data_IF_633712336641
#
_entry.id   IF_633712336641
#
_cell.length_a   1.000
_cell.length_b   1.000
_cell.length_c   1.000
_cell.angle_alpha   90.00
_cell.angle_beta   90.00
_cell.angle_gamma   90.00
#
_symmetry.space_group_name_H-M   'P 1'
#
loop_
_entity.id
_entity.type
_entity.pdbx_description
1 polymer ?
#
# COMPACT_ATOMS: atom_id res chain seq x y z
N UNK A 1 -15.42 0.08 -7.42
CA UNK A 1 -14.56 1.24 -7.56
C UNK A 1 -14.25 1.32 -6.08
N UNK A 2 -12.76 1.55 -6.47
CA UNK A 2 -11.91 1.85 -4.83
C UNK A 2 -12.90 2.44 -4.05
N UNK A 3 -12.96 4.03 -4.58
CA UNK A 3 -14.18 5.01 -3.71
C UNK A 3 -15.32 5.12 -4.52
N UNK A 4 -16.07 4.97 -4.16
CA UNK A 4 -17.47 5.59 -4.08
C UNK A 4 -18.12 7.04 -3.52
N UNK A 5 -18.10 7.62 -4.39
CA UNK A 5 -18.43 9.03 -4.17
C UNK A 5 -19.85 9.53 -4.33
N UNK A 6 -20.23 9.88 -2.93
CA UNK A 6 -21.88 10.53 -3.21
C UNK A 6 -21.61 12.13 -3.14
N UNK A 7 -22.76 12.65 -4.02
CA UNK A 7 -22.74 13.82 -4.40
C UNK A 7 -23.75 14.44 -3.43
N UNK A 8 -23.27 16.05 -2.90
CA UNK A 8 -23.85 16.55 -2.16
C UNK A 8 -23.90 16.36 -0.65
N UNK A 9 -22.96 14.88 -0.21
CA UNK A 9 -23.56 14.50 1.30
C UNK A 9 -21.97 14.93 2.28
N UNK A 10 -22.13 14.76 3.37
CA UNK A 10 -21.54 14.21 4.20
C UNK A 10 -21.53 13.99 5.48
N UNK A 11 -20.55 13.90 5.95
CA UNK A 11 -21.33 12.81 8.03
C UNK A 11 -22.03 14.39 8.52
N UNK A 12 -23.40 14.54 9.21
CA UNK A 12 -24.09 15.77 8.84
C UNK A 12 -25.03 15.40 10.30
N UNK A 13 -24.81 16.72 10.68
CA UNK A 13 -25.79 17.14 12.37
C UNK A 13 -25.32 16.18 13.39
N UNK A 14 -26.40 14.87 13.76
CA UNK A 14 -26.55 14.10 14.78
C UNK A 14 -26.11 12.86 14.25
N UNK A 15 -25.30 12.46 13.82
CA UNK A 15 -24.47 11.75 13.20
C UNK A 15 -23.59 11.11 14.31
N UNK A 16 -23.15 10.07 14.69
CA UNK A 16 -22.01 10.00 15.35
C UNK A 16 -20.84 10.52 14.88
N UNK A 17 -20.36 11.45 15.72
CA UNK A 17 -19.14 12.07 15.56
C UNK A 17 -17.81 11.61 16.37
N UNK A 18 -17.81 10.62 17.29
CA UNK A 18 -16.72 9.80 17.80
C UNK A 18 -15.97 8.69 16.97
N UNK A 19 -16.41 8.90 15.65
CA UNK A 19 -15.74 7.96 14.54
C UNK A 19 -14.48 9.07 14.10
N UNK A 20 -14.74 10.41 14.36
CA UNK A 20 -13.95 11.51 13.21
C UNK A 20 -12.37 11.00 13.81
N UNK A 21 -11.54 11.03 13.10
CA UNK A 21 -10.00 11.12 13.00
C UNK A 21 -9.52 12.33 12.78
N UNK A 22 -9.94 12.99 11.82
CA UNK A 22 -8.84 14.39 11.53
C UNK A 22 -9.23 15.25 10.43
N UNK A 23 -9.34 15.58 10.64
CA UNK A 23 -9.58 17.52 9.31
C UNK A 23 -7.91 17.59 8.92
N UNK A 24 -7.97 17.24 7.18
CA UNK A 24 -6.99 18.14 7.09
C UNK A 24 -7.04 19.39 5.67
N UNK A 25 -7.10 20.54 5.82
CA UNK A 25 -7.05 21.91 5.47
C UNK A 25 -6.52 22.07 3.82
N UNK A 26 -6.84 22.54 2.71
CA UNK A 26 -6.26 22.70 1.25
C UNK A 26 -6.19 20.82 0.96
N UNK A 27 -6.89 20.26 0.99
CA UNK A 27 -6.86 18.71 0.57
C UNK A 27 -7.79 18.04 -0.28
N UNK A 28 -6.75 18.44 -1.71
CA UNK A 28 -7.95 17.56 -2.78
C UNK A 28 -8.30 16.29 -2.50
N UNK A 29 -9.49 16.06 -3.33
CA UNK A 29 -10.01 14.52 -2.83
C UNK A 29 -9.09 13.30 -3.24
N UNK A 30 -8.43 13.59 -4.41
CA UNK A 30 -7.29 12.85 -4.89
C UNK A 30 -5.66 12.63 -3.24
N UNK A 31 -5.86 13.92 -3.16
CA UNK A 31 -4.69 13.96 -1.73
C UNK A 31 -6.17 13.05 -0.70
N UNK A 32 -6.36 12.92 -0.58
CA UNK A 32 -7.53 12.79 0.49
C UNK A 32 -7.44 11.00 0.42
N UNK A 33 -7.47 10.41 -1.13
CA UNK A 33 -7.47 8.84 -1.07
C UNK A 33 -6.00 8.49 -0.80
N UNK A 34 -5.21 9.33 -1.07
CA UNK A 34 -3.76 9.21 -0.36
C UNK A 34 -3.41 8.89 0.90
N UNK A 35 -3.90 10.10 1.55
CA UNK A 35 -3.67 9.40 3.00
C UNK A 35 -4.89 9.13 3.50
N UNK A 36 -5.87 8.49 3.11
CA UNK A 36 -6.80 7.26 3.12
C UNK A 36 -5.97 6.39 3.10
N UNK A 37 -5.12 5.71 1.92
CA UNK A 37 -4.64 4.23 1.98
C UNK A 37 -3.19 4.37 2.53
N UNK A 38 -2.90 5.25 3.40
CA UNK A 38 -1.40 5.18 4.15
C UNK A 38 -1.88 5.00 5.67
N UNK A 39 -3.11 4.60 6.03
CA UNK A 39 -3.96 4.86 6.90
C UNK A 39 -5.33 3.72 6.88
N UNK A 40 -4.90 2.72 7.48
CA UNK A 40 -6.07 1.70 7.33
C UNK A 40 -7.39 1.90 7.81
N UNK A 41 -7.42 2.75 8.92
CA UNK A 41 -8.45 2.91 10.38
C UNK A 41 -9.06 4.41 9.26
N UNK A 42 -8.79 4.88 8.31
CA UNK A 42 -9.48 5.31 7.36
C UNK A 42 -10.51 4.87 6.62
N UNK A 43 -11.80 5.10 6.69
CA UNK A 43 -13.25 4.14 5.83
C UNK A 43 -13.63 5.07 4.58
N UNK A 44 -13.72 6.52 5.18
CA UNK A 44 -14.12 7.68 4.30
C UNK A 44 -14.04 8.85 4.75
N UNK A 45 -14.20 9.59 3.72
CA UNK A 45 -13.89 10.87 4.27
C UNK A 45 -15.12 11.82 3.04
N UNK A 46 -15.39 13.61 3.82
CA UNK A 46 -15.85 14.23 3.23
C UNK A 46 -14.93 15.73 2.61
N UNK A 47 -15.20 15.94 1.34
CA UNK A 47 -14.46 17.30 0.71
C UNK A 47 -15.48 18.56 0.72
N UNK A 48 -15.04 19.50 1.70
CA UNK A 48 -15.90 20.67 1.51
C UNK A 48 -15.93 21.54 -0.14
N UNK A 49 -16.53 21.46 -1.15
CA UNK A 49 -16.12 22.52 -2.08
C UNK A 49 -16.45 23.77 -1.65
N UNK A 50 -17.55 23.97 -0.54
CA UNK A 50 -17.84 25.38 0.32
C UNK A 50 -17.57 25.11 1.69
N UNK A 51 -17.58 26.73 2.60
CA UNK A 51 -17.76 26.63 3.77
C UNK A 51 -19.26 26.09 4.14
N UNK A 52 -19.14 25.26 5.43
CA UNK A 52 -20.03 24.48 5.90
C UNK A 52 -20.08 24.84 7.63
N UNK A 53 -21.12 24.59 7.79
CA UNK A 53 -21.35 25.19 9.40
C UNK A 53 -22.79 24.39 9.34
N UNK A 54 -22.31 23.31 10.97
CA UNK A 54 -23.15 22.06 11.12
C UNK A 54 -24.15 22.83 12.19
N UNK A 55 -25.05 22.46 12.52
CA UNK A 55 -26.40 22.90 13.57
C UNK A 55 -25.28 22.15 15.19
N UNK A 56 -24.25 21.72 15.31
CA UNK A 56 -23.86 21.04 16.89
C UNK A 56 -22.71 22.10 16.64
N UNK A 57 -22.01 23.07 15.98
CA UNK A 57 -21.10 24.23 16.03
C UNK A 57 -19.85 23.55 15.22
N UNK A 58 -19.64 22.47 14.88
CA UNK A 58 -18.72 22.03 14.13
C UNK A 58 -18.69 22.79 12.69
N UNK A 59 -17.71 23.39 12.03
CA UNK A 59 -17.49 24.30 10.45
C UNK A 59 -16.38 24.03 10.06
N UNK A 60 -16.36 23.71 8.73
CA UNK A 60 -15.70 23.51 7.85
C UNK A 60 -15.16 24.66 6.74
N UNK A 61 -14.12 24.63 6.47
CA UNK A 61 -13.78 25.37 5.46
C UNK A 61 -14.08 24.89 3.78
N UNK A 62 -13.81 25.79 3.10
CA UNK A 62 -13.78 25.06 1.45
C UNK A 62 -12.39 24.35 1.63
N UNK A 63 -12.02 23.28 0.46
CA UNK A 63 -10.52 22.63 0.25
C UNK A 63 -10.56 21.73 2.13
N UNK A 64 -11.33 21.09 2.81
CA UNK A 64 -11.32 20.60 3.97
C UNK A 64 -11.33 19.32 3.25
N UNK A 65 -10.44 18.70 3.75
CA UNK A 65 -11.09 17.25 3.71
C UNK A 65 -11.08 16.13 5.24
N UNK A 66 -12.29 15.52 5.88
CA UNK A 66 -12.79 15.60 6.92
C UNK A 66 -12.97 13.72 6.98
N UNK A 67 -12.16 13.48 8.12
CA UNK A 67 -11.69 11.84 7.73
C UNK A 67 -12.57 11.23 8.86
N UNK A 68 -12.76 10.22 8.35
CA UNK A 68 -12.99 8.95 9.40
C UNK A 68 -13.13 7.68 9.30
N UNK A 69 -13.20 6.84 10.97
CA UNK A 69 -12.84 5.92 11.13
C UNK A 69 -14.62 5.01 11.51
N UNK A 70 -15.05 4.18 10.23
CA UNK A 70 -16.23 3.56 10.94
C UNK A 70 -16.28 2.00 9.96
N UNK A 71 -16.17 1.03 11.02
CA UNK A 71 -16.91 -0.48 10.21
C UNK A 71 -18.27 -0.48 9.86
N UNK A 72 -19.01 0.51 10.24
CA UNK A 72 -20.49 0.59 9.60
C UNK A 72 -20.32 1.77 8.60
N UNK A 73 -22.03 1.76 7.87
CA UNK A 73 -22.25 2.58 6.73
C UNK A 73 -22.18 4.14 7.68
N UNK A 74 -21.49 5.19 6.47
CA UNK A 74 -21.31 6.59 6.91
C UNK A 74 -23.32 6.87 6.92
N UNK A 75 -23.18 7.66 8.11
CA UNK A 75 -24.67 8.74 8.31
C UNK A 75 -24.61 9.60 7.78
N UNK A 76 -24.88 10.04 6.10
CA UNK A 76 -24.72 11.02 5.62
C UNK A 76 -26.38 11.85 5.61
N UNK A 77 -26.06 13.42 5.76
CA UNK A 77 -27.48 14.06 5.25
C UNK A 77 -26.68 15.02 4.29
N UNK A 78 -27.73 15.69 3.72
CA UNK A 78 -27.94 16.10 2.85
C UNK A 78 -26.73 17.75 3.19
N UNK A 79 -25.74 17.50 2.20
CA UNK A 79 -24.90 19.07 2.29
C UNK A 79 -24.32 19.45 0.81
N UNK A 80 -25.30 20.30 0.66
CA UNK A 80 -24.86 20.32 -0.60
C UNK A 80 -23.12 20.58 -1.09
N UNK A 81 -22.66 21.37 -0.11
CA UNK A 81 -21.18 22.28 -0.16
C UNK A 81 -20.27 21.26 0.23
N UNK A 82 -20.59 19.45 0.21
CA UNK A 82 -19.80 18.96 0.11
C UNK A 82 -20.10 17.57 -0.50
N UNK A 83 -18.89 16.73 -1.00
CA UNK A 83 -18.77 15.18 -1.50
C UNK A 83 -18.26 14.42 -0.90
N UNK A 84 -19.25 13.21 -0.41
CA UNK A 84 -18.68 12.45 -0.05
C UNK A 84 -17.48 10.86 -0.29
N UNK A 85 -16.75 10.40 0.35
CA UNK A 85 -16.16 9.53 -0.60
C UNK A 85 -15.54 8.23 0.27
N UNK A 86 -16.37 7.24 0.50
CA UNK A 86 -16.62 5.59 0.83
C UNK A 86 -15.71 5.20 -0.09
N UNK A 87 -14.73 4.31 1.24
CA UNK A 87 -14.33 3.13 0.56
C UNK A 87 -15.03 1.96 0.25
N UNK A 88 -14.75 1.17 -1.27
CA UNK A 88 -15.24 0.16 -1.41
C UNK A 88 -14.50 -1.28 -0.75
N UNK A 89 -13.21 -1.20 -1.54
CA UNK A 89 -12.54 -1.91 -1.30
C UNK A 89 -11.05 -1.68 -1.20
N UNK A 90 -9.92 -1.57 -0.62
CA UNK A 90 -8.42 -1.66 -1.11
C UNK A 90 -7.99 -2.48 -2.65
N UNK A 91 -7.78 -1.74 -3.70
CA UNK A 91 -7.00 -2.14 -4.95
C UNK A 91 -5.89 -1.73 -5.27
N UNK A 92 -4.69 -3.12 -5.21
CA UNK A 92 -3.85 -3.05 -5.73
C UNK A 92 -2.89 -3.60 -6.56
N UNK A 93 -1.93 -3.14 -7.03
CA UNK A 93 -1.10 -3.90 -8.37
C UNK A 93 -0.01 -3.83 -8.47
N UNK A 94 1.10 -4.73 -9.09
CA UNK A 94 2.27 -4.42 -9.57
C UNK A 94 2.14 -4.75 -10.98
N UNK A 95 2.85 -3.00 -10.87
CA UNK A 95 2.93 -2.78 -12.39
C UNK A 95 4.32 -3.65 -12.99
N UNK A 96 3.76 -3.83 -14.40
CA UNK A 96 5.51 -3.85 -14.99
C UNK A 96 6.52 -3.16 -14.90
N UNK A 97 7.70 -3.38 -15.48
CA UNK A 97 8.67 -2.60 -15.49
C UNK A 97 8.69 -1.60 -15.96
N UNK A 98 8.68 -0.19 -15.36
CA UNK A 98 8.02 1.14 -16.29
C UNK A 98 6.34 1.57 -16.51
N UNK A 99 5.68 0.94 -16.06
CA UNK A 99 4.23 0.46 -16.21
C UNK A 99 3.50 1.70 -14.96
N UNK A 100 3.74 2.57 -14.35
CA UNK A 100 3.21 2.53 -13.75
C UNK A 100 1.18 4.18 -14.09
N UNK A 101 2.37 4.42 -14.88
CA UNK A 101 1.58 5.38 -15.61
C UNK A 101 0.17 4.91 -16.50
N UNK A 102 0.65 3.21 -16.83
CA UNK A 102 -0.21 2.69 -17.31
C UNK A 102 -1.16 1.86 -16.35
N UNK A 103 -0.62 2.05 -15.41
CA UNK A 103 -1.66 1.17 -14.36
C UNK A 103 -2.75 2.18 -13.80
N UNK A 104 -1.95 3.51 -13.91
CA UNK A 104 -2.70 4.67 -12.81
C UNK A 104 -3.72 5.02 -13.86
N UNK A 105 -3.75 4.75 -15.88
CA UNK A 105 -5.30 4.66 -16.29
C UNK A 105 -6.33 3.82 -16.45
N UNK A 106 -5.32 2.72 -15.62
CA UNK A 106 -6.87 1.86 -15.36
C UNK A 106 -7.95 2.37 -14.92
N UNK A 107 -9.42 2.28 -15.24
CA UNK A 107 -10.44 2.90 -14.37
C UNK A 107 -11.71 1.97 -14.45
N UNK A 108 -12.29 2.03 -13.74
CA UNK A 108 -13.95 1.15 -13.38
C UNK A 108 -14.93 1.94 -13.08
N UNK A 109 -15.99 2.02 -13.76
CA UNK A 109 -16.90 3.08 -13.57
C UNK A 109 -16.99 4.27 -13.43
N UNK A 110 -15.70 4.70 -14.79
CA UNK A 110 -15.05 6.24 -14.32
C UNK A 110 -14.16 6.88 -13.47
N UNK A 111 -13.94 6.15 -12.48
CA UNK A 111 -12.89 6.57 -11.38
C UNK A 111 -11.67 5.75 -11.65
N UNK A 112 -10.62 5.81 -11.13
CA UNK A 112 -9.02 5.47 -10.89
C UNK A 112 -9.98 3.82 -10.48
N UNK A 113 -9.35 3.02 -10.88
CA UNK A 113 -9.38 1.28 -10.65
C UNK A 113 -8.53 0.84 -9.31
N UNK A 114 -7.53 1.75 -8.93
CA UNK A 114 -6.31 1.32 -7.87
C UNK A 114 -6.43 2.66 -7.02
N UNK A 115 -6.29 1.85 -5.46
CA UNK A 115 -5.69 2.83 -4.40
C UNK A 115 -3.89 3.20 -4.63
N UNK A 116 -3.19 1.79 -4.90
CA UNK A 116 -2.09 1.92 -4.94
C UNK A 116 -1.48 1.15 -6.07
N UNK A 117 -0.18 1.34 -6.41
CA UNK A 117 0.81 1.01 -7.46
C UNK A 117 1.90 0.36 -7.21
N UNK A 118 2.49 -1.11 -7.62
CA UNK A 118 3.40 -1.52 -6.84
C UNK A 118 4.62 -1.65 -8.01
N UNK A 119 6.20 -1.34 -8.09
CA UNK A 119 6.79 -1.76 -8.86
C UNK A 119 8.22 -2.12 -8.20
N UNK A 120 8.93 -2.61 -9.10
CA UNK A 120 10.40 -2.76 -7.86
C UNK A 120 11.64 -2.58 -8.10
N UNK A 121 12.35 -2.07 -7.54
CA UNK A 121 13.75 -2.36 -6.94
C UNK A 121 14.43 -3.26 -6.34
N UNK A 122 15.49 -3.73 -6.80
CA UNK A 122 16.18 -4.72 -6.30
C UNK A 122 17.25 -4.38 -4.90
N UNK A 123 17.33 -5.27 -3.93
CA UNK A 123 18.30 -5.62 -2.89
C UNK A 123 19.51 -5.72 -3.61
N UNK A 124 20.57 -5.53 -3.48
CA UNK A 124 22.02 -6.15 -3.34
C UNK A 124 22.59 -5.64 -2.56
N UNK A 125 24.23 -6.55 -2.59
CA UNK A 125 25.12 -5.79 -1.77
C UNK A 125 26.18 -4.91 -2.91
N UNK A 126 26.18 -3.79 -2.26
CA UNK A 126 27.19 -2.41 -2.66
C UNK A 126 28.38 -3.43 -2.99
N UNK A 127 28.68 -4.38 -2.95
CA UNK A 127 30.43 -4.95 -2.81
C UNK A 127 30.01 -5.86 -4.14
N UNK A 128 29.39 -6.15 -4.72
CA UNK A 128 29.13 -6.92 -6.13
C UNK A 128 28.95 -5.81 -6.84
N UNK A 129 28.88 -4.57 -7.10
CA UNK A 129 28.61 -3.29 -8.04
C UNK A 129 27.75 -3.00 -8.40
N UNK A 130 27.59 -2.53 -9.67
CA UNK A 130 26.18 -2.24 -10.50
C UNK A 130 26.18 -2.95 -11.55
N UNK A 131 26.03 -3.62 -12.71
CA UNK A 131 25.43 -3.88 -13.66
C UNK A 131 25.40 -2.47 -14.40
N UNK A 132 25.51 -2.88 -15.67
CA UNK A 132 25.64 -1.82 -16.78
C UNK A 132 24.44 -1.05 -16.79
N UNK A 133 23.92 0.12 -16.66
CA UNK A 133 23.02 1.10 -16.74
C UNK A 133 22.03 0.77 -15.60
N UNK A 134 22.65 -0.02 -14.63
CA UNK A 134 22.07 0.43 -13.51
C UNK A 134 22.34 1.62 -12.09
N UNK A 135 21.46 2.04 -11.61
CA UNK A 135 21.99 2.72 -10.34
C UNK A 135 21.48 2.39 -9.19
N UNK A 136 22.06 3.17 -8.05
CA UNK A 136 21.74 3.00 -6.65
C UNK A 136 20.36 4.30 -6.49
N UNK A 137 19.66 3.69 -5.93
CA UNK A 137 18.34 4.50 -5.47
C UNK A 137 19.00 5.52 -4.77
N UNK A 138 19.64 5.43 -3.43
CA UNK A 138 20.43 6.39 -2.96
C UNK A 138 21.36 6.60 -3.51
N UNK A 139 22.59 7.25 -4.70
CA UNK A 139 23.67 7.13 -4.85
C UNK A 139 24.71 7.25 -3.36
N UNK A 140 24.19 8.55 -2.36
CA UNK A 140 25.12 8.49 -1.41
C UNK A 140 24.80 7.67 0.01
N UNK A 141 24.01 6.51 -0.39
CA UNK A 141 23.75 5.17 1.05
C UNK A 141 24.88 4.87 1.40
N UNK A 142 25.30 4.16 2.77
CA UNK A 142 26.72 3.89 3.51
C UNK A 142 26.31 2.81 3.45
N UNK A 143 25.75 1.70 3.54
CA UNK A 143 25.53 0.23 3.52
C UNK A 143 25.94 -0.67 2.67
N UNK A 144 26.15 -1.66 3.40
CA UNK A 144 26.72 -2.83 2.52
C UNK A 144 25.15 -3.68 1.52
N UNK A 145 24.02 -3.20 1.84
CA UNK A 145 22.67 -3.28 1.49
C UNK A 145 22.17 -2.43 0.92
N UNK A 146 22.23 -2.31 -0.58
CA UNK A 146 21.44 -1.29 -1.41
C UNK A 146 20.41 -1.40 -1.84
N UNK A 147 19.75 -0.37 -2.48
CA UNK A 147 18.11 -0.85 -3.31
C UNK A 147 18.69 -0.08 -4.36
N UNK A 148 18.80 -1.01 -5.53
CA UNK A 148 19.34 -0.60 -6.87
C UNK A 148 18.01 -0.72 -7.88
N UNK A 149 18.29 0.38 -8.93
CA UNK A 149 17.40 0.19 -9.56
C UNK A 149 17.58 0.30 -11.24
N UNK A 150 17.28 -0.37 -12.31
CA UNK A 150 17.72 -0.68 -13.48
C UNK A 150 16.83 0.85 -14.26
N UNK A 151 17.14 1.10 -15.41
CA UNK A 151 16.98 2.32 -16.67
C UNK A 151 14.72 2.96 -16.30
N UNK A 152 14.36 1.47 -16.66
CA UNK A 152 12.99 1.72 -16.21
C UNK A 152 12.46 2.33 -15.02
N UNK A 153 12.86 1.85 -13.81
CA UNK A 153 12.72 1.71 -12.48
C UNK A 153 13.28 3.35 -12.21
N UNK A 154 14.63 3.50 -13.26
CA UNK A 154 14.92 5.01 -12.45
C UNK A 154 14.45 6.01 -13.01
N UNK A 155 13.73 5.53 -14.38
CA UNK A 155 12.89 6.37 -15.17
C UNK A 155 11.86 6.95 -14.58
N UNK A 156 10.94 5.76 -13.96
CA UNK A 156 9.75 5.94 -13.26
C UNK A 156 10.06 6.75 -12.01
N UNK A 157 11.32 6.72 -11.19
CA UNK A 157 11.27 7.56 -9.67
C UNK A 157 11.77 9.29 -10.26
N UNK A 158 12.31 9.36 -11.49
CA UNK A 158 12.79 10.33 -11.50
C UNK A 158 11.79 11.42 -12.77
N UNK A 159 10.58 10.77 -13.14
CA UNK A 159 9.70 11.18 -14.10
C UNK A 159 8.44 11.64 -13.56
N UNK A 160 7.62 11.83 -14.15
CA UNK A 160 6.18 12.14 -14.31
C UNK A 160 5.43 11.40 -13.90
N UNK A 161 5.66 9.56 -13.91
CA UNK A 161 4.86 8.61 -13.66
C UNK A 161 4.49 8.91 -12.13
N UNK A 162 4.74 9.00 -10.82
CA UNK A 162 4.65 8.92 -9.79
C UNK A 162 3.85 10.58 -9.71
N UNK A 163 3.86 11.86 -9.85
CA UNK A 163 3.22 12.71 -9.86
C UNK A 163 1.96 12.54 -10.59
N UNK A 164 1.55 11.62 -11.88
CA UNK A 164 0.41 11.64 -12.57
C UNK A 164 -0.51 10.74 -11.95
N UNK A 165 0.30 9.14 -11.25
CA UNK A 165 -0.22 8.76 -10.10
C UNK A 165 -1.23 9.89 -9.14
N UNK A 166 -0.49 10.26 -8.37
CA UNK A 166 -0.44 11.25 -7.13
C UNK A 166 -1.84 12.14 -7.67
N UNK A 167 -2.09 12.18 -8.86
CA UNK A 167 -2.91 13.89 -9.58
C UNK A 167 -4.31 12.80 -9.60
N UNK A 168 -4.12 11.21 -9.51
CA UNK A 168 -5.48 10.41 -9.35
C UNK A 168 -6.21 9.88 -8.19
N UNK A 169 -4.78 10.35 -7.06
CA UNK A 169 -4.78 9.95 -5.89
C UNK A 169 -4.73 8.09 -5.48
N UNK A 170 -3.84 8.02 -6.44
CA UNK A 170 -2.82 6.59 -6.30
C UNK A 170 -2.07 6.48 -5.74
N UNK A 171 -2.05 5.75 -4.62
CA UNK A 171 -0.40 5.53 -3.91
C UNK A 171 0.51 4.91 -4.50
N UNK A 172 1.96 5.14 -4.90
CA UNK A 172 3.24 4.50 -5.17
C UNK A 172 4.07 4.21 -4.65
N UNK A 173 4.16 2.63 -4.76
CA UNK A 173 5.13 2.35 -3.44
C UNK A 173 6.50 1.48 -4.26
N UNK A 174 7.64 1.49 -3.59
CA UNK A 174 8.50 1.70 -4.12
C UNK A 174 9.02 -0.25 -3.90
N UNK A 175 8.78 -1.16 -3.97
CA UNK A 175 9.25 -2.68 -3.82
C UNK A 175 10.73 -2.76 -3.90
N UNK A 176 11.25 -3.24 -2.31
CA UNK A 176 11.85 -4.17 -2.72
C UNK A 176 12.54 -5.58 -2.59
N UNK A 177 13.09 -5.95 -3.66
CA UNK A 177 12.81 -7.42 -4.37
C UNK A 177 13.85 -7.95 -4.03
N UNK A 178 14.48 -9.15 -3.69
CA UNK A 178 15.78 -9.68 -3.86
C UNK A 178 16.46 -9.55 -5.20
N UNK A 179 17.81 -9.78 -5.26
CA UNK A 179 18.06 -9.94 -6.48
C UNK A 179 19.88 -10.85 -6.35
N UNK A 180 19.33 -12.40 -6.30
CA UNK A 180 20.73 -13.35 -6.76
C UNK A 180 22.11 -12.95 -6.00
N UNK A 181 21.80 -12.33 -5.40
CA UNK A 181 23.26 -12.18 -4.80
C UNK A 181 22.84 -12.32 -2.89
N UNK A 182 23.64 -12.09 -2.21
CA UNK A 182 23.81 -12.50 -0.74
C UNK A 182 23.01 -11.37 0.42
N UNK A 183 22.60 -10.56 -0.54
CA UNK A 183 21.74 -8.85 0.20
C UNK A 183 20.28 -9.65 -0.18
N UNK A 184 19.41 -9.50 1.16
CA UNK A 184 17.70 -9.35 1.15
C UNK A 184 16.92 -9.03 2.23
N UNK A 185 16.16 -9.76 2.24
CA UNK A 185 15.46 -8.74 3.67
C UNK A 185 15.88 -9.86 4.63
N UNK A 186 15.71 -10.87 5.18
CA UNK A 186 16.07 -12.10 5.56
C UNK A 186 16.95 -11.80 5.87
N UNK A 187 18.27 -11.72 5.77
CA UNK A 187 19.58 -11.66 5.43
C UNK A 187 20.73 -11.02 6.02
N UNK A 188 19.95 -9.60 6.65
CA UNK A 188 20.98 -9.21 8.01
C UNK A 188 21.14 -9.77 9.25
N UNK A 189 22.24 -10.00 9.31
CA UNK A 189 22.97 -10.44 10.59
C UNK A 189 22.12 -10.01 11.72
N UNK A 190 21.87 -10.73 12.93
CA UNK A 190 21.53 -10.03 14.75
C UNK A 190 22.97 -9.60 15.28
N UNK A 191 23.90 -9.39 14.45
CA UNK A 191 25.01 -8.58 14.89
C UNK A 191 25.07 -7.17 14.81
N UNK A 192 26.20 -6.18 15.68
CA UNK A 192 25.78 -5.11 15.71
C UNK A 192 26.43 -3.95 14.24
N UNK A 193 27.25 -4.88 13.37
CA UNK A 193 27.36 -4.55 12.46
C UNK A 193 26.37 -4.62 11.48
N UNK A 194 25.22 -5.87 11.52
CA UNK A 194 24.46 -6.09 10.27
C UNK A 194 22.76 -5.19 10.97
N UNK A 195 22.83 -4.84 12.06
CA UNK A 195 22.15 -3.85 12.52
C UNK A 195 22.26 -2.54 12.18
N UNK A 196 23.80 -2.10 12.26
CA UNK A 196 24.28 -0.79 11.39
C UNK A 196 23.71 -1.15 9.44
N UNK A 197 24.28 -1.58 9.57
CA UNK A 197 23.58 -2.30 7.89
C UNK A 197 21.54 -1.96 7.76
N UNK A 198 21.63 -2.72 8.22
CA UNK A 198 19.55 -2.46 8.53
C UNK A 198 19.09 -1.32 8.52
N UNK A 199 20.31 -0.31 10.02
CA UNK A 199 19.92 1.01 10.14
C UNK A 199 19.87 2.04 8.38
N UNK A 200 21.31 1.56 8.22
CA UNK A 200 21.62 2.26 6.91
C UNK A 200 20.95 2.15 5.67
N UNK A 201 20.23 0.92 5.42
CA UNK A 201 19.41 0.42 4.63
C UNK A 201 17.79 1.08 4.38
N UNK A 202 17.44 1.44 6.22
CA UNK A 202 16.56 2.09 6.73
C UNK A 202 16.75 3.56 6.03
N UNK A 203 17.38 4.05 6.26
CA UNK A 203 18.12 5.71 5.57
C UNK A 203 17.85 5.35 4.28
N UNK A 204 18.15 4.55 3.37
CA UNK A 204 17.93 4.61 2.11
C UNK A 204 16.24 4.46 1.61
N UNK A 205 15.58 3.95 2.21
CA UNK A 205 14.30 3.91 2.51
C UNK A 205 13.56 5.06 2.25
N UNK A 206 13.59 5.86 3.55
CA UNK A 206 13.14 7.30 3.46
C UNK A 206 13.93 8.00 2.52
N UNK A 207 15.47 8.19 1.67
CA UNK A 207 15.32 8.66 1.07
C UNK A 207 14.97 8.70 -0.22
N UNK A 208 14.24 7.37 -0.26
CA UNK A 208 13.56 7.56 -1.66
C UNK A 208 12.01 7.85 -1.66
N UNK A 209 11.61 7.97 -0.21
CA UNK A 209 10.32 8.69 0.09
C UNK A 209 10.54 10.31 -0.51
N UNK A 210 11.93 10.51 0.40
CA UNK A 210 11.90 12.50 0.20
C UNK A 210 12.48 12.59 -0.63
N UNK A 211 13.28 12.30 -2.14
CA UNK A 211 13.85 12.70 -3.01
C UNK A 211 13.04 12.10 -4.57
N UNK A 212 11.97 10.99 -4.38
CA UNK A 212 10.97 10.52 -5.42
C UNK A 212 10.28 10.34 -5.07
N UNK A 213 9.51 11.09 -3.85
CA UNK A 213 8.03 11.27 -3.31
C UNK A 213 7.00 10.07 -3.49
N UNK A 214 7.68 8.72 -3.52
CA UNK A 214 7.18 7.72 -3.31
C UNK A 214 6.34 7.44 -2.13
N UNK A 215 5.26 6.68 -1.71
CA UNK A 215 4.22 7.25 -0.83
C UNK A 215 4.54 5.80 -0.14
N UNK A 216 5.85 4.92 0.11
CA UNK A 216 5.86 3.43 0.47
C UNK A 216 7.08 3.01 0.46
N UNK A 217 7.06 1.90 0.97
CA UNK A 217 8.16 0.75 0.82
C UNK A 217 7.24 -0.72 0.59
N UNK A 218 7.30 -1.59 0.13
CA UNK A 218 7.06 -2.76 -0.18
C UNK A 218 8.29 -3.69 -0.23
N UNK A 219 7.96 -4.74 0.89
CA UNK A 219 9.28 -6.19 0.84
C UNK A 219 8.12 -7.16 -0.33
N UNK A 220 9.27 -7.34 -1.09
CA UNK A 220 9.40 -9.05 -1.71
C UNK A 220 10.59 -9.72 -1.42
N UNK A 221 10.28 -10.90 -0.42
CA UNK A 221 11.35 -11.18 -0.12
C UNK A 221 11.79 -12.22 -0.83
N UNK A 222 11.97 -12.52 -1.57
CA UNK A 222 12.09 -14.00 -3.11
C UNK A 222 13.51 -13.17 -3.90
N UNK A 223 14.75 -14.33 -4.17
CA UNK A 223 15.45 -14.86 -4.74
C UNK A 223 16.83 -13.80 -4.08
N UNK A 224 16.72 -13.95 -2.98
CA UNK A 224 18.30 -14.32 -2.51
C UNK A 224 18.97 -15.16 -2.88
N UNK A 225 20.32 -15.10 -2.78
CA UNK A 225 21.58 -16.23 -2.74
C UNK A 225 22.08 -16.23 -1.14
N UNK A 226 21.37 -15.74 -0.35
CA UNK A 226 22.10 -15.28 0.86
C UNK A 226 21.91 -16.91 1.81
N UNK A 227 21.99 -16.46 3.17
CA UNK A 227 21.76 -17.31 4.80
C UNK A 227 20.55 -16.30 5.09
N UNK A 228 19.33 -16.63 5.49
CA UNK A 228 18.03 -16.31 5.73
C UNK A 228 18.77 -15.92 7.26
N UNK A 229 18.46 -15.43 8.54
CA UNK A 229 19.03 -14.83 9.47
C UNK A 229 17.43 -14.68 10.38
N UNK A 230 17.22 -15.87 11.40
CA UNK A 230 15.90 -15.86 12.33
C UNK A 230 16.15 -14.32 12.50
N UNK A 231 14.83 -13.38 12.46
CA UNK A 231 14.68 -12.23 13.36
C UNK A 231 14.92 -10.94 12.15
N UNK A 232 15.97 -11.34 11.26
CA UNK A 232 16.17 -10.51 10.12
C UNK A 232 15.36 -9.13 9.82
N UNK A 233 14.12 -9.95 9.34
CA UNK A 233 13.10 -9.35 8.89
C UNK A 233 12.02 -8.48 9.88
N UNK A 234 12.41 -9.00 10.79
CA UNK A 234 11.31 -8.25 12.52
C UNK A 234 12.62 -7.31 12.68
N UNK A 235 13.91 -7.15 12.57
CA UNK A 235 14.85 -6.16 12.84
C UNK A 235 14.88 -5.04 11.79
N UNK A 236 14.90 -5.63 10.59
CA UNK A 236 14.73 -4.50 9.04
C UNK A 236 13.43 -4.34 9.19
N UNK A 237 12.36 -4.74 9.30
CA UNK A 237 11.17 -3.93 9.28
C UNK A 237 10.97 -2.88 11.04
N UNK A 238 11.46 -2.86 11.61
CA UNK A 238 11.18 -2.20 12.68
C UNK A 238 11.94 -1.08 11.99
N UNK A 239 13.45 -0.49 11.86
CA UNK A 239 14.14 -0.20 11.51
C UNK A 239 13.73 0.40 10.34
N UNK A 240 13.33 0.37 9.13
CA UNK A 240 12.63 0.66 8.22
C UNK A 240 10.91 1.76 8.69
N UNK A 241 10.41 1.23 9.53
CA UNK A 241 9.53 1.70 10.32
C UNK A 241 9.45 2.99 10.80
N UNK A 242 10.87 2.46 11.69
CA UNK A 242 11.13 3.67 12.22
C UNK A 242 11.33 4.97 11.78
N UNK A 243 12.16 4.89 10.54
CA UNK A 243 12.67 5.57 8.94
C UNK A 243 11.83 6.19 8.31
N UNK A 244 10.61 5.46 8.13
CA UNK A 244 9.62 5.99 6.76
C UNK A 244 8.17 6.57 7.55
N UNK A 245 8.08 6.40 8.80
CA UNK A 245 7.01 7.06 10.06
C UNK A 245 5.73 5.89 9.92
N UNK A 246 4.74 7.60 9.30
CA UNK A 246 3.35 6.73 8.64
C UNK A 246 3.55 6.79 6.90
N UNK A 247 4.25 6.48 6.70
CA UNK A 247 3.86 6.17 4.90
C UNK A 247 4.19 4.68 5.04
N UNK A 248 3.60 4.39 4.24
CA UNK A 248 2.70 2.99 3.69
C UNK A 248 3.98 2.11 4.04
N UNK A 249 3.85 0.90 4.47
CA UNK A 249 5.18 -0.25 4.25
C UNK A 249 4.51 -1.56 4.54
N UNK A 250 4.43 -2.40 3.62
CA UNK A 250 3.96 -3.74 2.94
C UNK A 250 4.70 -4.69 2.99
N UNK A 251 3.90 -5.72 2.25
CA UNK A 251 5.05 -7.05 2.29
C UNK A 251 3.99 -7.68 1.32
N UNK A 252 4.96 -8.07 0.28
CA UNK A 252 4.25 -9.73 -0.44
C UNK A 252 4.60 -10.98 0.31
N UNK A 253 3.25 -11.16 0.81
CA UNK A 253 2.99 -12.34 1.94
C UNK A 253 3.31 -13.75 1.14
N UNK A 254 4.51 -14.64 1.06
CA UNK A 254 4.39 -15.90 0.65
C UNK A 254 5.27 -16.70 1.22
N UNK A 255 5.05 -18.05 1.46
CA UNK A 255 5.96 -19.27 2.27
C UNK A 255 6.62 -18.58 3.41
N UNK A 256 5.98 -17.85 4.15
CA UNK A 256 7.05 -16.59 5.18
C UNK A 256 6.27 -16.44 6.65
N UNK A 257 5.34 -17.32 7.00
CA UNK A 257 4.40 -16.95 8.24
C UNK A 257 5.35 -17.12 9.53
N UNK A 258 6.64 -18.07 9.34
CA UNK A 258 7.35 -18.07 10.74
C UNK A 258 8.45 -17.21 10.24
N UNK A 259 8.62 -15.88 9.31
CA UNK A 259 9.13 -14.38 9.70
C UNK A 259 8.16 -13.62 10.54
N UNK A 260 6.67 -14.00 10.74
CA UNK A 260 5.92 -13.02 11.73
C UNK A 260 6.50 -13.49 13.16
N UNK A 261 6.71 -14.67 13.51
CA UNK A 261 6.93 -15.00 14.92
C UNK A 261 8.14 -14.26 15.78
N UNK A 262 9.28 -13.40 14.87
CA UNK A 262 10.14 -13.23 16.08
C UNK A 262 9.63 -11.41 16.24
N UNK A 263 10.10 -11.08 16.80
CA UNK A 263 10.02 -9.28 17.63
C UNK A 263 11.33 -8.70 17.41
N UNK A 264 11.27 -7.89 17.37
CA UNK A 264 12.40 -6.79 17.54
C UNK A 264 11.75 -5.55 17.78
N UNK A 265 12.93 -4.83 19.03
CA UNK A 265 11.71 -3.27 19.57
C UNK A 265 10.62 -3.55 20.23
N UNK A 266 10.20 -4.66 20.66
CA UNK A 266 9.06 -5.38 21.29
C UNK A 266 7.78 -5.33 20.17
N UNK A 267 7.99 -5.44 18.79
CA UNK A 267 6.91 -5.48 18.21
C UNK A 267 7.33 -6.50 17.14
N UNK A 268 6.21 -7.49 16.69
CA UNK A 268 6.52 -8.33 15.29
C UNK A 268 6.14 -7.60 13.70
N UNK A 269 6.80 -8.49 12.66
CA UNK A 269 6.65 -7.61 11.58
C UNK A 269 5.21 -6.85 11.02
N UNK A 270 4.34 -8.09 11.76
CA UNK A 270 2.95 -7.71 11.46
C UNK A 270 2.16 -6.68 11.79
N UNK A 271 2.92 -6.14 13.07
CA UNK A 271 2.28 -5.12 14.08
C UNK A 271 3.00 -3.97 13.23
N UNK A 272 4.22 -4.21 12.56
CA UNK A 272 4.91 -2.37 11.74
C UNK A 272 4.14 -2.49 10.60
N UNK A 273 3.55 -3.54 9.94
CA UNK A 273 3.02 -3.36 8.22
C UNK A 273 1.56 -2.74 8.24
N UNK A 274 2.04 -1.42 7.63
CA UNK A 274 0.56 -1.37 6.86
C UNK A 274 -0.70 -1.90 5.90
N UNK A 275 -0.09 -2.65 5.16
CA UNK A 275 -0.63 -3.17 4.18
C UNK A 275 -0.01 -4.96 4.14
N UNK A 276 -0.30 -6.15 4.16
CA UNK A 276 0.03 -7.51 3.00
C UNK A 276 -1.04 -7.99 1.97
N UNK A 277 -0.08 -8.21 1.37
CA UNK A 277 -1.01 -9.36 0.26
C UNK A 277 -0.30 -10.23 -0.27
N UNK A 278 -1.44 -11.62 -0.18
CA UNK A 278 -0.74 -12.90 -0.74
C UNK A 278 -0.25 -12.98 -1.85
N UNK A 279 0.69 -13.95 -2.00
CA UNK A 279 1.26 -14.35 -3.49
C UNK A 279 0.58 -15.57 -3.73
N UNK A 280 0.05 -16.39 -3.20
CA UNK A 280 0.04 -17.93 -3.44
C UNK A 280 -1.07 -18.24 -4.89
N UNK A 281 -1.38 -17.63 -5.76
CA UNK A 281 -2.24 -17.40 -6.48
C UNK A 281 -2.89 -18.22 -7.19
N UNK A 282 -2.61 -19.45 -6.80
CA UNK A 282 -3.25 -20.98 -7.14
C UNK A 282 -3.98 -21.05 -6.13
N UNK A 283 -4.53 -20.63 -5.16
CA UNK A 283 -5.23 -20.51 -3.92
C UNK A 283 -6.14 -19.94 -3.93
N UNK A 284 -7.58 -20.12 -3.41
CA UNK A 284 -8.95 -19.27 -2.94
C UNK A 284 -8.40 -18.59 -1.65
N UNK A 285 -9.00 -17.65 -1.60
CA UNK A 285 -8.70 -16.55 -0.54
C UNK A 285 -9.08 -16.88 1.08
N UNK A 286 -9.60 -18.07 0.57
CA UNK A 286 -10.42 -18.89 2.39
C UNK A 286 -8.76 -20.21 2.90
N UNK A 287 -8.10 -20.41 1.43
CA UNK A 287 -6.64 -20.86 1.82
C UNK A 287 -5.54 -20.08 2.12
N UNK A 288 -5.26 -19.07 1.45
CA UNK A 288 -4.18 -18.08 1.27
C UNK A 288 -4.42 -17.35 2.82
N UNK A 289 -5.76 -16.63 2.95
CA UNK A 289 -5.70 -15.38 3.68
C UNK A 289 -5.45 -15.51 5.47
N UNK A 290 -6.27 -17.25 5.64
CA UNK A 290 -6.21 -17.86 6.46
C UNK A 290 -5.15 -17.84 7.40
N UNK A 291 -4.06 -18.36 6.49
CA UNK A 291 -2.28 -18.02 7.06
C UNK A 291 -1.81 -17.20 8.18
N UNK A 292 -2.44 -15.73 8.01
CA UNK A 292 -1.93 -14.43 7.75
C UNK A 292 -3.31 -14.33 9.47
N UNK A 293 -4.18 -14.44 9.39
CA UNK A 293 -5.29 -14.01 10.16
C UNK A 293 -4.97 -13.31 12.14
N UNK A 294 -4.15 -14.27 12.17
CA UNK A 294 -3.07 -14.05 13.93
C UNK A 294 -1.93 -13.54 13.45
N UNK A 295 -1.33 -13.01 12.40
CA UNK A 295 -0.48 -12.26 11.94
C UNK A 295 -0.54 -10.79 11.89
N UNK A 296 -1.49 -10.82 11.45
CA UNK A 296 -1.64 -9.08 10.81
C UNK A 296 -3.58 -8.75 11.32
N UNK A 297 -3.93 -7.57 11.36
CA UNK A 297 -5.68 -7.81 11.38
C UNK A 297 -5.82 -8.23 10.37
N UNK A 298 -7.18 -8.65 9.89
CA UNK A 298 -7.91 -8.77 8.75
C UNK A 298 -7.75 -7.18 7.76
N UNK A 299 -8.58 -6.40 8.21
CA UNK A 299 -8.59 -4.73 7.91
C UNK A 299 -7.09 -4.20 7.26
N UNK A 300 -6.00 -4.64 7.57
CA UNK A 300 -4.63 -4.58 6.74
C UNK A 300 -4.43 -5.69 5.53
N UNK A 301 -4.99 -6.70 5.37
CA UNK A 301 -4.74 -8.01 4.80
C UNK A 301 -5.97 -8.08 2.95
N UNK A 302 -4.79 -8.58 2.26
CA UNK A 302 -5.65 -8.29 0.78
C UNK A 302 -5.30 -9.71 0.32
N UNK A 303 -6.19 -10.55 -0.59
CA UNK A 303 -5.88 -11.63 -1.16
C UNK A 303 -5.19 -10.97 -2.77
N UNK A 304 -3.98 -11.67 -3.13
CA UNK A 304 -3.13 -11.70 -4.82
C UNK A 304 -3.70 -12.45 -5.12
N UNK A 305 -4.14 -12.17 -6.93
CA UNK A 305 -5.01 -12.73 -7.46
C UNK A 305 -3.79 -12.75 -8.88
N UNK A 306 -3.60 -13.39 -9.83
CA UNK A 306 -3.40 -13.63 -11.37
C UNK A 306 -3.80 -14.17 -11.75
N UNK A 307 -4.53 -13.75 -13.26
CA UNK A 307 -5.21 -14.53 -14.81
C UNK A 307 -4.66 -15.59 -15.07
N UNK A 308 -4.86 -16.99 -15.41
CA UNK A 308 -4.86 -18.06 -15.45
C UNK A 308 -4.37 -18.65 -14.04
N UNK A 309 -4.72 -18.25 -13.16
CA UNK A 309 -4.30 -18.86 -11.64
C UNK A 309 -6.00 -19.17 -11.33
N UNK A 310 -5.80 -19.31 -9.91
CA UNK A 310 -6.89 -19.49 -9.30
C UNK A 310 -8.13 -18.22 -9.72
N UNK A 311 -9.26 -18.62 -10.43
CA UNK A 311 -10.20 -17.67 -10.69
C UNK A 311 -11.70 -17.26 -9.44
N UNK A 312 -11.31 -15.55 -8.95
CA UNK A 312 -12.23 -16.10 -7.86
C UNK A 312 -13.86 -15.96 -8.19
N UNK A 313 -14.51 -16.16 -7.50
CA UNK A 313 -15.98 -16.19 -7.44
C UNK A 313 -16.94 -14.79 -6.77
N UNK A 314 -17.63 -14.50 -6.69
CA UNK A 314 -18.51 -13.58 -6.32
C UNK A 314 -18.34 -13.81 -4.85
N UNK A 315 -19.17 -15.23 -4.26
CA UNK A 315 -18.95 -15.55 -3.12
C UNK A 315 -17.44 -15.48 -2.13
N UNK A 316 -16.31 -15.71 -3.07
CA UNK A 316 -15.04 -15.69 -1.88
C UNK A 316 -14.85 -14.28 -1.84
N UNK A 317 -14.97 -13.05 -2.97
CA UNK A 317 -15.75 -11.57 -2.77
C UNK A 317 -16.20 -11.41 -1.95
N UNK A 318 -17.59 -11.81 -1.28
CA UNK A 318 -18.80 -11.47 -0.26
C UNK A 318 -18.05 -12.32 0.96
N UNK A 319 -17.31 -13.27 1.06
CA UNK A 319 -16.61 -13.73 1.90
C UNK A 319 -15.46 -12.82 2.58
N UNK A 320 -14.31 -12.50 1.83
CA UNK A 320 -13.49 -11.74 2.24
C UNK A 320 -14.11 -10.08 2.62
N UNK A 321 -15.19 -9.75 1.89
CA UNK A 321 -15.40 -8.26 2.56
C UNK A 321 -16.39 -9.07 3.97
N UNK A 322 -16.73 -9.81 4.59
CA UNK A 322 -17.50 -10.64 5.65
C UNK A 322 -16.33 -10.20 6.88
N UNK A 323 -15.30 -10.95 6.72
CA UNK A 323 -14.29 -11.55 7.44
C UNK A 323 -13.54 -10.07 7.60
N UNK A 324 -13.86 -8.95 6.61
CA UNK A 324 -13.11 -7.19 7.40
C UNK A 324 -11.72 -7.81 6.58
N UNK A 325 -11.67 -8.24 5.81
CA UNK A 325 -10.21 -8.26 4.48
C UNK A 325 -10.36 -6.63 4.16
N UNK A 326 -9.37 -6.34 3.67
CA UNK A 326 -9.20 -5.41 3.12
C UNK A 326 -9.15 -4.78 1.69
N UNK A 327 -9.16 -5.98 1.09
CA UNK A 327 -9.42 -5.54 -0.92
C UNK A 327 -8.51 -7.19 -1.48
N UNK A 328 -8.25 -6.09 -2.33
CA UNK A 328 -7.54 -7.17 -3.42
C UNK A 328 -6.54 -6.80 -4.17
N UNK A 329 -5.39 -7.42 -4.66
CA UNK A 329 -4.27 -7.53 -5.33
C UNK A 329 -4.18 -8.33 -7.03
N UNK A 330 -3.53 -7.19 -7.40
CA UNK A 330 -3.33 -8.10 -8.62
C UNK A 330 -2.17 -7.73 -9.19
N UNK A 331 -1.11 -8.85 -9.65
CA UNK A 331 0.02 -9.10 -10.67
C UNK A 331 0.07 -8.71 -11.50
N UNK A 332 1.48 -7.85 -12.05
CA UNK A 332 1.03 -7.83 -13.89
C UNK A 332 0.14 -7.19 -14.33
N UNK A 333 -0.32 -5.86 -13.87
CA UNK A 333 -2.01 -5.22 -14.06
C UNK A 333 -1.37 -4.41 -16.01
N UNK A 334 -0.10 -4.39 -16.33
CA UNK A 334 -0.40 -4.75 -17.37
C UNK A 334 -0.44 -5.30 -18.99
N UNK A 335 -0.81 -6.68 -18.40
CA UNK A 335 -1.20 -7.99 -19.12
C UNK A 335 -2.72 -7.60 -19.56
N UNK A 336 -3.40 -7.50 -20.20
CA UNK A 336 -4.74 -7.45 -20.78
C UNK A 336 -5.75 -8.50 -19.77
N UNK A 337 -5.44 -9.63 -19.48
CA UNK A 337 -6.18 -10.89 -19.02
C UNK A 337 -6.14 -10.04 -17.17
N UNK A 338 -4.60 -9.83 -16.89
CA UNK A 338 -4.66 -9.15 -15.47
C UNK A 338 -5.61 -7.98 -15.55
N UNK A 339 -5.80 -7.10 -16.17
CA UNK A 339 -7.08 -5.95 -16.41
C UNK A 339 -8.47 -6.40 -16.36
N UNK A 340 -8.40 -7.27 -17.51
CA UNK A 340 -9.64 -7.97 -16.79
C UNK A 340 -10.32 -8.86 -15.63
N UNK A 341 -9.23 -9.14 -15.14
CA UNK A 341 -9.74 -9.70 -13.82
C UNK A 341 -9.73 -8.72 -12.63
N UNK A 342 -9.01 -7.57 -12.90
CA UNK A 342 -9.09 -6.63 -11.84
C UNK A 342 -10.57 -5.58 -11.94
N UNK A 343 -11.26 -5.71 -13.41
CA UNK A 343 -12.85 -5.37 -13.36
C UNK A 343 -13.21 -6.51 -12.73
N UNK A 344 -13.16 -7.82 -12.83
CA UNK A 344 -13.88 -9.02 -11.94
C UNK A 344 -14.02 -8.27 -11.20
N UNK A 345 -12.81 -8.74 -10.15
CA UNK A 345 -12.48 -8.21 -8.50
C UNK A 345 -13.48 -6.86 -8.15
N UNK A 346 -13.23 -5.81 -8.86
CA UNK A 346 -14.17 -4.33 -8.40
C UNK A 346 -15.09 -4.50 -8.87
N UNK A 347 -15.91 -5.54 -9.33
CA UNK A 347 -17.15 -5.88 -9.84
C UNK A 347 -18.29 -6.87 -8.97
N UNK A 348 -17.61 -7.79 -8.53
CA UNK A 348 -17.70 -9.13 -7.37
C UNK A 348 -17.75 -8.42 -5.82
N UNK A 349 -17.10 -7.73 -5.41
CA UNK A 349 -16.58 -7.16 -4.43
C UNK A 349 -18.11 -6.28 -4.01
N UNK A 350 -18.46 -6.43 -2.90
CA UNK A 350 -19.97 -5.89 -2.02
C UNK A 350 -19.98 -4.74 -2.07
N UNK A 351 -20.70 -3.87 -2.41
CA UNK A 351 -21.36 -2.61 -1.95
C UNK A 351 -21.46 -2.48 -0.46
N UNK A 352 -20.89 -2.16 0.11
CA UNK A 352 -20.96 -2.01 1.60
C UNK A 352 -22.08 -0.85 2.04
#
# INVERSE_FOLDING_TARGET
MPWIKTANAAQYEGADWSNYVKTVPNCTPAQAQLIAFQDPGISYFFYCRDHMVLTNGRSFKRGDAVFFNSTQAPWYGSAPQCDAYKRQCVAVAYASIGGVKAAADLTYNGAPALDAILFPANLNLKSTGLPNDTAWVDPNGAGPTMLRANPDIMRTLTGDDIAYAHAKGIAVLLTGLNNHDAAGWSEFPATAAGQADAQQFAAQCQYALSTYHVDGIDIDDEYSAGTSVQGSLAMVGHYVRQSIGKASFSKALFDDTDYFQPSYGGTSLGQELTWGWTMSYWMGPQDQLSLYQELMPNSHLLCGFQAGFYSPTTGDLQWMAQQGYAGVMVYNVGATDNQALLTTLLSGWPAS
#
